data_IF_139650736155
#
_entry.id   IF_139650736155
#
_cell.length_a   1.000
_cell.length_b   1.000
_cell.length_c   1.000
_cell.angle_alpha   90.00
_cell.angle_beta   90.00
_cell.angle_gamma   90.00
#
_symmetry.space_group_name_H-M   'P 1'
#
loop_
_entity.id
_entity.type
_entity.pdbx_description
1 polymer ?
#
# COMPACT_ATOMS: atom_id res chain seq x y z
N UNK A 1 -16.74 -6.08 23.95
CA UNK A 1 -16.60 -5.80 23.15
C UNK A 1 -15.65 -6.14 22.19
N UNK A 2 -14.73 -6.24 22.50
CA UNK A 2 -12.97 -6.82 21.74
C UNK A 2 -13.75 -8.20 21.14
N UNK A 3 -14.24 -8.92 21.98
CA UNK A 3 -14.40 -10.80 21.20
C UNK A 3 -15.50 -10.62 20.34
N UNK A 4 -16.41 -9.77 19.82
CA UNK A 4 -17.12 -9.44 19.02
C UNK A 4 -16.40 -8.79 17.94
N UNK A 5 -15.70 -7.69 17.90
CA UNK A 5 -14.61 -7.74 16.59
C UNK A 5 -14.05 -8.52 16.08
N UNK A 6 -13.51 -9.45 16.76
CA UNK A 6 -12.46 -10.43 16.75
C UNK A 6 -13.41 -11.60 15.57
N UNK A 7 -14.50 -11.47 16.29
CA UNK A 7 -15.65 -12.95 15.50
C UNK A 7 -15.88 -12.14 14.64
N UNK A 8 -15.95 -11.34 14.10
CA UNK A 8 -16.69 -10.65 13.19
C UNK A 8 -15.20 -10.91 11.47
N UNK A 9 -14.30 -10.69 12.14
CA UNK A 9 -13.00 -10.99 11.41
C UNK A 9 -13.11 -12.21 10.83
N UNK A 10 -13.41 -13.46 12.18
CA UNK A 10 -12.85 -14.92 11.83
C UNK A 10 -14.05 -15.41 10.84
N UNK A 11 -15.22 -14.83 11.23
CA UNK A 11 -16.66 -15.20 10.17
C UNK A 11 -16.58 -14.88 8.97
N UNK A 12 -14.95 -14.22 8.08
CA UNK A 12 -15.04 -13.80 6.83
C UNK A 12 -14.57 -14.84 5.77
N UNK A 13 -15.27 -14.89 4.64
CA UNK A 13 -14.95 -15.87 3.90
C UNK A 13 -13.65 -16.15 4.02
N UNK A 14 -13.42 -17.57 3.59
CA UNK A 14 -11.97 -18.27 3.31
C UNK A 14 -11.07 -17.48 2.44
N UNK A 15 -11.61 -17.14 1.11
CA UNK A 15 -11.08 -16.85 0.06
C UNK A 15 -10.32 -15.23 0.73
N UNK A 16 -11.25 -14.65 1.55
CA UNK A 16 -10.84 -13.68 2.32
C UNK A 16 -9.35 -13.53 3.06
N UNK A 17 -9.32 -14.33 3.46
CA UNK A 17 -7.93 -15.06 4.63
C UNK A 17 -7.03 -15.28 3.63
N UNK A 18 -7.22 -16.10 2.72
CA UNK A 18 -6.37 -16.01 1.88
C UNK A 18 -5.76 -15.19 0.84
N UNK A 19 -6.57 -14.05 0.34
CA UNK A 19 -6.71 -12.97 0.41
C UNK A 19 -5.51 -12.14 0.93
N UNK A 20 -5.70 -11.60 1.76
CA UNK A 20 -4.96 -11.29 2.94
C UNK A 20 -3.56 -12.11 3.59
N UNK A 21 -3.65 -13.18 3.64
CA UNK A 21 -2.02 -14.12 3.39
C UNK A 21 -1.20 -13.53 2.29
N UNK A 22 -2.06 -13.51 1.16
CA UNK A 22 -1.21 -13.29 0.15
C UNK A 22 -0.85 -12.13 -0.16
N UNK A 23 -1.48 -11.06 0.28
CA UNK A 23 -1.30 -9.20 0.54
C UNK A 23 -0.16 -9.33 1.38
N UNK A 24 -0.10 -10.16 2.76
CA UNK A 24 0.87 -10.37 3.62
C UNK A 24 2.00 -10.40 3.21
N UNK A 25 2.21 -11.58 2.42
CA UNK A 25 3.24 -12.34 1.64
C UNK A 25 4.02 -11.11 0.76
N UNK A 26 3.08 -10.88 -0.37
CA UNK A 26 4.06 -9.60 -0.98
C UNK A 26 4.55 -8.20 -0.15
N UNK A 27 3.52 -7.51 0.76
CA UNK A 27 3.67 -6.30 1.37
C UNK A 27 4.98 -6.66 2.50
N UNK A 28 5.53 -7.65 2.52
CA UNK A 28 7.12 -7.73 3.02
C UNK A 28 8.05 -7.69 1.96
N UNK A 29 8.02 -8.03 0.89
CA UNK A 29 8.50 -7.71 -0.01
C UNK A 29 8.45 -6.10 -0.29
N UNK A 30 7.35 -5.78 -0.41
CA UNK A 30 7.33 -4.00 -0.83
C UNK A 30 7.83 -3.54 0.32
N UNK A 31 7.48 -3.25 1.41
CA UNK A 31 8.28 -2.91 3.01
C UNK A 31 9.13 -2.96 2.88
N UNK A 32 9.79 -4.28 2.93
CA UNK A 32 11.57 -4.30 2.86
C UNK A 32 12.56 -3.38 1.80
N UNK A 33 11.71 -3.21 0.39
CA UNK A 33 12.25 -2.46 -0.56
C UNK A 33 12.83 -1.24 -0.18
N UNK A 34 11.31 -0.63 0.48
CA UNK A 34 11.09 1.22 0.54
C UNK A 34 12.34 1.25 2.10
N UNK A 35 12.48 0.19 2.96
CA UNK A 35 13.04 0.36 4.61
C UNK A 35 14.89 0.08 3.79
N UNK A 36 15.49 -0.47 3.37
CA UNK A 36 16.67 -1.16 3.30
C UNK A 36 17.24 -0.71 1.29
N UNK A 37 15.93 -1.02 0.69
CA UNK A 37 16.84 -1.43 -0.80
C UNK A 37 17.22 0.51 -1.11
N UNK A 38 16.81 0.88 -0.73
CA UNK A 38 17.80 2.63 -1.45
C UNK A 38 19.28 2.75 -0.77
N UNK A 39 19.28 1.91 0.99
CA UNK A 39 20.38 1.75 1.66
C UNK A 39 21.26 0.66 0.94
N UNK A 40 21.08 -0.12 0.14
CA UNK A 40 21.49 -1.35 -0.79
C UNK A 40 22.16 -0.43 -1.69
N UNK A 41 20.78 0.00 -2.58
CA UNK A 41 21.52 0.74 -3.75
C UNK A 41 22.66 1.55 -3.43
N UNK A 42 23.19 2.64 -2.65
CA UNK A 42 23.97 3.38 -2.32
C UNK A 42 25.11 2.79 -1.46
N UNK A 43 25.57 1.67 -1.05
CA UNK A 43 26.19 0.92 -1.03
C UNK A 43 26.83 0.53 -2.21
N UNK A 44 26.14 -0.07 -3.07
CA UNK A 44 27.04 -0.54 -4.60
C UNK A 44 27.12 0.61 -5.29
N UNK A 45 27.40 2.15 -5.02
CA UNK A 45 27.66 2.72 -5.17
C UNK A 45 26.88 3.92 -5.71
N UNK A 46 25.38 3.64 -6.13
CA UNK A 46 25.02 4.68 -7.14
C UNK A 46 24.24 5.41 -6.45
N UNK A 47 24.28 7.15 -7.02
CA UNK A 47 24.04 8.00 -6.63
C UNK A 47 22.71 8.62 -5.71
N UNK A 48 22.33 9.19 -5.65
CA UNK A 48 20.89 10.01 -5.08
C UNK A 48 20.09 10.37 -6.18
N UNK A 49 20.73 10.76 -7.36
CA UNK A 49 19.35 11.02 -8.75
C UNK A 49 19.49 9.96 -9.07
N UNK A 50 20.35 8.72 -9.28
CA UNK A 50 20.25 7.62 -10.03
C UNK A 50 19.41 6.45 -9.68
N UNK A 51 19.44 6.67 -7.87
CA UNK A 51 18.18 5.93 -7.04
C UNK A 51 16.92 6.61 -7.19
N UNK A 52 16.47 8.02 -7.43
CA UNK A 52 15.48 8.42 -7.36
C UNK A 52 14.75 8.34 -8.95
N UNK A 53 15.69 7.87 -9.75
CA UNK A 53 15.20 7.43 -11.16
C UNK A 53 14.42 6.32 -10.91
N UNK A 54 15.41 5.02 -10.85
CA UNK A 54 14.85 3.68 -10.37
C UNK A 54 13.59 3.96 -9.76
N UNK A 55 13.73 4.57 -8.73
CA UNK A 55 11.98 4.52 -7.86
C UNK A 55 10.94 5.31 -8.42
N UNK A 56 11.49 6.00 -9.30
CA UNK A 56 10.43 6.30 -10.71
C UNK A 56 9.82 5.42 -11.39
N UNK A 57 10.80 4.04 -12.12
CA UNK A 57 9.72 3.81 -13.25
C UNK A 57 8.75 2.50 -12.89
N UNK A 58 9.30 2.34 -11.47
CA UNK A 58 7.77 1.69 -10.84
C UNK A 58 6.19 2.40 -10.75
N UNK A 59 6.66 3.48 -10.76
CA UNK A 59 5.47 4.24 -10.32
C UNK A 59 5.03 4.85 -12.02
N UNK A 60 5.83 4.46 -13.46
CA UNK A 60 5.39 4.67 -14.76
C UNK A 60 4.90 3.20 -14.66
N UNK A 61 5.55 2.33 -14.33
CA UNK A 61 4.79 1.08 -14.61
C UNK A 61 3.10 1.04 -13.97
N UNK A 62 3.27 1.11 -12.37
CA UNK A 62 1.91 1.52 -12.29
C UNK A 62 0.80 2.23 -13.24
N UNK A 63 1.68 3.17 -13.19
CA UNK A 63 0.44 4.81 -14.38
C UNK A 63 -0.12 3.98 -15.51
N UNK A 64 1.10 3.24 -16.27
CA UNK A 64 0.41 2.79 -17.93
C UNK A 64 0.07 2.07 -17.51
N UNK A 65 0.00 0.96 -17.07
CA UNK A 65 -1.05 -0.42 -16.90
C UNK A 65 -2.47 -0.36 -16.10
N UNK A 66 -2.41 0.40 -15.31
CA UNK A 66 -3.36 0.31 -14.60
C UNK A 66 -4.85 0.46 -15.05
N UNK A 67 -4.95 1.98 -15.60
CA UNK A 67 -5.63 1.72 -16.75
C UNK A 67 -6.65 0.98 -17.46
N UNK A 68 -5.30 0.40 -18.45
CA UNK A 68 -5.62 -0.81 -19.94
C UNK A 68 -6.46 -2.12 -18.84
N UNK A 69 -5.55 -2.49 -17.59
CA UNK A 69 -5.74 -3.28 -16.67
C UNK A 69 -6.94 -3.50 -16.11
N UNK A 70 -7.56 -2.25 -15.57
CA UNK A 70 -8.45 -1.88 -15.27
C UNK A 70 -10.27 -2.42 -15.93
N UNK A 71 -10.07 -2.01 -17.36
CA UNK A 71 -10.53 -1.87 -18.29
C UNK A 71 -10.89 -3.95 -18.73
N UNK A 72 -9.29 -4.10 -18.88
CA UNK A 72 -9.43 -5.62 -19.54
C UNK A 72 -9.71 -6.72 -18.50
N UNK A 73 -9.96 -6.60 -17.37
CA UNK A 73 -10.39 -7.39 -16.23
C UNK A 73 -11.67 -7.10 -16.01
N UNK A 74 -12.85 -6.59 -16.39
CA UNK A 74 -14.05 -6.30 -16.72
C UNK A 74 -14.74 -7.41 -16.62
N UNK A 75 -15.38 -8.07 -15.50
CA UNK A 75 -16.52 -8.89 -16.03
C UNK A 75 -15.39 -10.46 -15.45
N UNK A 76 -14.26 -10.22 -15.61
CA UNK A 76 -13.76 -11.46 -15.82
C UNK A 76 -13.11 -12.42 -14.23
N UNK A 77 -12.59 -13.20 -14.27
CA UNK A 77 -12.04 -13.67 -12.75
C UNK A 77 -10.81 -13.09 -12.47
N UNK A 78 -10.36 -12.79 -11.17
CA UNK A 78 -9.52 -12.16 -10.72
C UNK A 78 -8.39 -13.07 -10.32
N UNK A 79 -8.56 -14.17 -9.91
CA UNK A 79 -7.42 -15.20 -9.68
C UNK A 79 -5.86 -15.25 -11.04
N UNK A 80 -6.29 -15.45 -12.05
CA UNK A 80 -5.14 -15.50 -12.79
C UNK A 80 -3.66 -14.52 -12.65
N UNK A 81 -4.62 -13.21 -12.36
CA UNK A 81 -4.23 -11.86 -12.32
C UNK A 81 -3.01 -11.79 -10.93
N UNK A 82 -3.65 -12.72 -9.93
CA UNK A 82 -3.37 -12.40 -9.02
C UNK A 82 -2.37 -13.87 -8.55
N UNK A 83 -2.40 -14.79 -9.23
CA UNK A 83 -1.27 -15.65 -9.51
C UNK A 83 0.15 -15.18 -10.29
N UNK A 84 -0.49 -14.19 -11.69
CA UNK A 84 0.83 -13.19 -12.03
C UNK A 84 1.34 -12.08 -11.21
N UNK A 85 1.12 -11.54 -10.56
CA UNK A 85 1.67 -10.93 -9.52
C UNK A 85 2.48 -11.36 -8.50
N UNK A 86 2.18 -12.28 -7.91
CA UNK A 86 2.64 -13.52 -6.97
C UNK A 86 3.86 -14.23 -7.72
N UNK A 87 3.80 -14.23 -8.95
CA UNK A 87 5.11 -14.33 -9.56
C UNK A 87 6.18 -13.51 -10.05
N UNK A 88 5.32 -12.32 -11.07
CA UNK A 88 6.37 -11.23 -11.18
C UNK A 88 7.11 -10.75 -9.79
N UNK A 89 6.41 -10.08 -8.87
CA UNK A 89 6.89 -10.07 -7.91
C UNK A 89 8.41 -10.13 -7.00
N UNK A 90 7.89 -11.23 -6.98
CA UNK A 90 9.53 -12.22 -5.81
C UNK A 90 10.50 -11.86 -7.35
N UNK A 91 9.90 -12.71 -8.60
CA UNK A 91 11.16 -12.57 -9.43
C UNK A 91 11.13 -11.35 -9.75
N UNK A 92 10.88 -10.56 -9.94
CA UNK A 92 11.56 -9.17 -10.15
C UNK A 92 12.08 -8.44 -9.31
N UNK A 93 11.89 -8.73 -7.78
CA UNK A 93 12.68 -8.39 -6.70
C UNK A 93 13.95 -8.73 -6.94
N UNK A 94 13.79 -10.57 -7.21
CA UNK A 94 15.46 -11.01 -7.18
C UNK A 94 16.40 -10.57 -7.92
N UNK A 95 15.17 -9.90 -9.07
CA UNK A 95 16.21 -9.30 -10.33
C UNK A 95 16.85 -8.12 -10.06
N UNK A 96 16.33 -7.44 -9.30
CA UNK A 96 16.60 -6.13 -8.80
C UNK A 96 18.10 -6.58 -7.94
N UNK A 97 17.67 -7.46 -7.32
CA UNK A 97 18.86 -7.71 -5.91
C UNK A 97 20.13 -7.37 -6.45
N UNK A 98 20.34 -8.93 -7.48
CA UNK A 98 20.88 -9.55 -8.26
C UNK A 98 21.92 -8.31 -9.53
N UNK A 99 21.04 -7.73 -10.39
CA UNK A 99 21.06 -6.68 -11.13
C UNK A 99 21.83 -5.32 -10.52
N UNK A 100 21.31 -5.36 -9.07
CA UNK A 100 22.15 -3.67 -8.38
C UNK A 100 23.10 -4.65 -7.96
N UNK A 101 23.55 -5.35 -7.41
CA UNK A 101 25.03 -6.14 -7.15
C UNK A 101 26.12 -6.53 -8.08
N UNK A 102 25.74 -6.30 -8.93
CA UNK A 102 26.32 -6.72 -10.13
C UNK A 102 25.99 -5.29 -11.53
N UNK A 103 25.53 -4.44 -10.69
CA UNK A 103 25.50 -2.80 -11.26
C UNK A 103 25.27 -2.76 -13.19
N UNK A 104 24.21 -3.83 -13.35
CA UNK A 104 23.78 -3.91 -14.88
C UNK A 104 22.83 -3.30 -14.55
N UNK A 105 22.91 -1.94 -15.10
CA UNK A 105 21.74 -0.82 -15.17
C UNK A 105 20.35 -1.05 -15.88
N UNK A 106 20.84 -1.13 -17.12
CA UNK A 106 19.36 -1.53 -18.47
C UNK A 106 18.35 -2.51 -17.32
N UNK A 107 19.24 -3.59 -16.67
CA UNK A 107 18.47 -4.45 -16.07
C UNK A 107 17.57 -4.30 -14.80
N UNK A 108 18.14 -2.90 -13.98
CA UNK A 108 17.36 -3.05 -13.06
C UNK A 108 16.65 -1.43 -13.51
N UNK A 109 16.21 -1.10 -14.53
CA UNK A 109 15.92 -0.37 -14.87
C UNK A 109 14.61 -1.14 -15.35
N UNK A 110 14.70 -1.91 -16.24
CA UNK A 110 13.43 -3.29 -16.61
C UNK A 110 12.72 -4.05 -15.36
N UNK A 111 13.31 -3.98 -14.65
CA UNK A 111 13.17 -4.73 -13.24
C UNK A 111 12.01 -4.31 -12.55
N UNK A 112 12.98 -3.03 -11.65
CA UNK A 112 11.92 -1.51 -11.05
C UNK A 112 10.14 -1.60 -11.99
N UNK A 113 10.68 -1.20 -13.29
CA UNK A 113 9.33 -1.06 -13.75
C UNK A 113 8.28 -2.54 -14.04
N UNK A 114 9.04 -3.97 -14.30
CA UNK A 114 7.79 -5.08 -14.05
C UNK A 114 7.51 -5.23 -12.92
N UNK A 115 8.44 -5.08 -12.19
CA UNK A 115 7.96 -5.05 -10.62
C UNK A 115 6.75 -4.04 -9.87
N UNK A 116 7.38 -2.60 -10.23
CA UNK A 116 5.72 -1.50 -10.53
C UNK A 116 4.86 -2.18 -10.83
N UNK A 117 4.60 -2.96 -12.30
CA UNK A 117 3.60 -3.52 -12.99
C UNK A 117 3.14 -4.69 -11.96
N UNK A 118 3.63 -5.58 -11.30
CA UNK A 118 3.37 -6.71 -10.37
C UNK A 118 2.72 -6.29 -9.35
N UNK A 119 3.26 -5.03 -8.61
CA UNK A 119 2.78 -4.82 -7.70
C UNK A 119 1.06 -3.64 -7.74
N UNK A 120 0.95 -3.26 -8.81
CA UNK A 120 -0.35 -3.19 -9.64
C UNK A 120 -1.23 -3.95 -9.75
N UNK A 121 -0.90 -4.92 -10.62
CA UNK A 121 -1.81 -6.02 -10.40
C UNK A 121 -2.51 -6.59 -9.44
N UNK A 122 -1.72 -6.36 -8.06
CA UNK A 122 -2.31 -6.78 -7.01
C UNK A 122 -3.23 -6.02 -6.64
N UNK A 123 -3.21 -4.27 -6.38
CA UNK A 123 -3.45 -3.09 -6.22
C UNK A 123 -5.07 -2.86 -7.13
N UNK A 124 -4.93 -3.45 -8.14
CA UNK A 124 -6.34 -3.32 -9.05
C UNK A 124 -7.43 -4.26 -8.62
N UNK A 125 -6.54 -5.53 -8.80
CA UNK A 125 -7.43 -6.31 -8.73
C UNK A 125 -7.97 -6.73 -7.22
N UNK A 126 -7.23 -6.38 -6.22
CA UNK A 126 -7.82 -6.69 -4.52
C UNK A 126 -9.27 -6.01 -4.00
N UNK A 127 -9.15 -4.76 -4.90
CA UNK A 127 -10.41 -4.12 -4.12
C UNK A 127 -11.93 -4.59 -4.45
N UNK A 128 -11.76 -4.79 -6.22
CA UNK A 128 -13.13 -5.13 -6.69
C UNK A 128 -13.37 -6.87 -6.24
N UNK A 129 -12.10 -7.52 -5.95
CA UNK A 129 -12.25 -8.90 -5.69
C UNK A 129 -12.69 -8.86 -4.33
N UNK A 130 -12.41 -8.06 -3.02
CA UNK A 130 -12.96 -8.25 -1.83
C UNK A 130 -14.88 -7.91 -2.24
N UNK A 131 -15.13 -6.84 -2.62
CA UNK A 131 -16.26 -6.72 -2.81
C UNK A 131 -16.91 -7.56 -3.78
N UNK A 132 -16.79 -8.48 -4.23
CA UNK A 132 -17.40 -9.57 -5.43
C UNK A 132 -17.59 -10.49 -4.50
N UNK A 133 -16.68 -10.76 -3.23
CA UNK A 133 -16.22 -12.18 -2.69
C UNK A 133 -16.87 -11.65 -1.09
N UNK A 134 -17.30 -10.51 -0.63
CA UNK A 134 -18.21 -10.83 0.65
C UNK A 134 -19.52 -10.26 0.25
N UNK A 135 -20.78 -9.99 1.12
CA UNK A 135 -21.95 -9.29 1.56
C UNK A 135 -21.41 -8.05 2.08
N UNK A 136 -22.20 -7.24 2.21
CA UNK A 136 -22.49 -5.78 2.18
C UNK A 136 -22.71 -5.36 3.45
N UNK A 137 -22.48 -6.99 4.61
CA UNK A 137 -22.15 -6.50 6.21
C UNK A 137 -21.03 -6.90 6.22
N UNK A 138 -19.93 -7.69 5.54
CA UNK A 138 -18.89 -7.84 6.25
C UNK A 138 -17.34 -7.29 4.99
N UNK A 139 -18.06 -6.55 3.90
CA UNK A 139 -17.27 -5.80 3.34
C UNK A 139 -16.26 -4.53 4.28
N UNK A 140 -17.15 -4.21 5.15
CA UNK A 140 -16.13 -3.24 5.82
C UNK A 140 -15.01 -4.38 6.65
N UNK A 141 -15.16 -5.48 6.85
CA UNK A 141 -14.84 -5.80 8.03
C UNK A 141 -13.19 -6.55 6.92
N UNK A 142 -13.54 -7.07 5.80
CA UNK A 142 -12.61 -7.46 4.72
C UNK A 142 -11.84 -6.49 4.47
N UNK A 143 -12.13 -4.86 3.50
CA UNK A 143 -11.32 -3.88 3.60
C UNK A 143 -10.66 -3.46 4.96
N UNK A 144 -11.15 -3.17 5.99
CA UNK A 144 -10.03 -3.23 7.30
C UNK A 144 -9.41 -4.32 7.55
N UNK A 145 -9.31 -5.30 7.34
CA UNK A 145 -8.72 -6.40 7.54
C UNK A 145 -7.12 -6.26 6.27
N UNK A 146 -7.72 -5.98 4.83
CA UNK A 146 -6.70 -5.77 4.03
C UNK A 146 -5.70 -4.23 4.38
N UNK A 147 -6.61 -3.58 4.70
CA UNK A 147 -5.89 -2.00 4.90
C UNK A 147 -4.41 -2.07 6.55
N UNK A 148 -5.56 -3.28 7.03
CA UNK A 148 -4.45 -3.38 8.28
C UNK A 148 -3.10 -4.34 8.32
N UNK A 149 -3.56 -5.44 7.01
CA UNK A 149 -2.08 -5.62 6.13
C UNK A 149 -0.73 -5.09 6.17
N UNK A 150 -1.26 -4.13 5.66
CA UNK A 150 0.19 -3.08 5.14
C UNK A 150 0.84 -2.84 6.55
N UNK A 151 0.15 -2.10 7.84
CA UNK A 151 0.62 -2.01 8.85
C UNK A 151 1.27 -2.91 9.42
N UNK A 152 0.91 -4.23 9.51
CA UNK A 152 1.10 -5.44 10.28
C UNK A 152 2.32 -5.84 9.41
N UNK A 153 2.69 -5.74 8.17
CA UNK A 153 3.47 -6.11 6.90
C UNK A 153 4.70 -5.29 7.68
N UNK A 154 4.12 -3.76 7.72
CA UNK A 154 5.70 -2.84 8.25
C UNK A 154 6.04 -3.14 9.66
N UNK A 155 4.92 -3.76 10.60
CA UNK A 155 6.23 -4.16 11.46
C UNK A 155 6.85 -5.35 11.85
N UNK A 156 6.05 -6.44 10.70
CA UNK A 156 6.71 -7.38 11.13
C UNK A 156 7.95 -7.32 9.93
N UNK A 157 8.82 -6.38 9.00
CA UNK A 157 9.47 -6.17 8.00
C UNK A 157 10.10 -5.92 8.99
N UNK A 158 9.75 -4.16 9.81
CA UNK A 158 10.81 -3.97 10.22
C UNK A 158 11.81 -4.47 11.70
N UNK A 159 11.23 -5.42 12.13
CA UNK A 159 11.59 -6.36 13.34
C UNK A 159 12.27 -7.24 12.63
N UNK A 160 11.75 -8.12 11.58
CA UNK A 160 12.71 -8.99 11.34
C UNK A 160 13.96 -8.46 10.54
N UNK A 161 13.87 -7.20 9.56
CA UNK A 161 15.37 -6.75 9.61
C UNK A 161 16.06 -6.42 10.57
N UNK A 162 15.63 -5.49 11.68
CA UNK A 162 16.69 -5.29 12.59
C UNK A 162 16.91 -6.69 13.39
N UNK A 163 16.26 -7.77 13.48
CA UNK A 163 16.52 -9.39 14.14
C UNK A 163 17.71 -9.32 13.87
N UNK A 164 17.90 -9.58 12.13
CA UNK A 164 18.62 -10.50 11.07
C UNK A 164 20.13 -9.17 11.28
N UNK A 165 20.27 -8.07 11.36
CA UNK A 165 21.02 -7.35 11.24
C UNK A 165 22.11 -7.06 12.64
N UNK A 166 21.07 -7.39 13.86
CA UNK A 166 21.38 -7.44 15.08
C UNK A 166 22.19 -8.65 15.41
N UNK A 167 21.84 -10.23 14.61
CA UNK A 167 22.70 -11.13 14.58
C UNK A 167 23.95 -11.49 13.90
N UNK A 168 23.61 -10.04 12.72
CA UNK A 168 25.09 -9.71 12.01
C UNK A 168 25.38 -10.95 10.87
N UNK A 169 25.53 -11.93 11.46
CA UNK A 169 25.78 -13.55 11.06
C UNK A 169 25.46 -14.67 11.68
N UNK A 170 25.24 -15.94 11.14
CA UNK A 170 25.25 -17.13 11.40
C UNK A 170 25.82 -18.43 11.06
N UNK A 171 26.76 -19.04 12.02
CA UNK A 171 27.52 -19.48 11.63
C UNK A 171 27.34 -21.18 11.53
N UNK A 172 27.07 -21.95 10.23
CA UNK A 172 26.72 -23.44 10.49
C UNK A 172 27.53 -24.37 9.91
N UNK A 173 28.50 -24.69 11.09
CA UNK A 173 29.74 -25.80 10.56
C UNK A 173 30.75 -24.93 9.82
N UNK A 174 31.00 -25.26 8.71
CA UNK A 174 32.06 -24.44 7.49
C UNK A 174 31.19 -23.57 6.95
N UNK A 175 30.06 -23.01 6.74
CA UNK A 175 29.06 -22.21 5.94
C UNK A 175 29.15 -20.90 7.30
N UNK A 176 28.56 -19.60 6.85
CA UNK A 176 28.72 -18.44 7.52
C UNK A 176 27.93 -17.90 6.69
N UNK A 177 26.42 -17.29 6.88
CA UNK A 177 25.18 -16.66 6.41
C UNK A 177 25.69 -15.20 7.28
N UNK A 178 26.18 -13.93 6.44
CA UNK A 178 26.40 -12.91 6.59
C UNK A 178 24.41 -12.07 6.56
N UNK A 179 24.04 -11.63 7.40
CA UNK A 179 22.85 -10.45 7.40
C UNK A 179 23.22 -9.47 7.17
N UNK A 180 23.72 -9.29 5.42
CA UNK A 180 24.04 -7.77 5.07
C UNK A 180 22.36 -7.40 4.20
N UNK A 181 22.12 -6.22 3.61
CA UNK A 181 21.23 -5.89 2.80
C UNK A 181 21.00 -7.09 2.01
N UNK A 182 22.02 -7.17 1.18
CA UNK A 182 21.84 -7.93 -0.05
C UNK A 182 20.98 -9.50 0.17
N UNK A 183 21.30 -10.28 1.99
CA UNK A 183 21.16 -11.43 2.28
C UNK A 183 19.74 -11.39 2.94
N UNK A 184 19.43 -10.17 3.28
CA UNK A 184 18.27 -9.61 4.10
C UNK A 184 16.78 -9.33 2.79
N UNK A 185 17.23 -9.06 1.96
CA UNK A 185 16.25 -8.70 0.94
C UNK A 185 16.22 -9.97 0.41
N UNK A 186 17.04 -10.95 0.17
CA UNK A 186 16.50 -12.37 -0.76
C UNK A 186 15.85 -12.98 0.20
N UNK A 187 16.28 -12.76 1.75
CA UNK A 187 15.12 -13.76 3.08
C UNK A 187 13.74 -12.96 2.75
N UNK A 188 13.65 -11.71 2.56
CA UNK A 188 12.14 -11.29 2.49
C UNK A 188 11.39 -11.70 1.03
N UNK A 189 12.06 -12.01 0.08
CA UNK A 189 11.80 -11.66 -1.24
C UNK A 189 11.58 -13.35 -0.94
N UNK A 190 12.15 -14.73 -0.51
CA UNK A 190 11.63 -15.95 -1.02
C UNK A 190 10.81 -16.18 0.31
N UNK A 191 10.69 -15.50 1.63
CA UNK A 191 9.39 -15.69 2.47
C UNK A 191 8.35 -14.73 1.74
N UNK A 192 8.25 -13.92 0.92
CA UNK A 192 7.41 -13.16 0.03
C UNK A 192 6.73 -13.79 -1.19
N UNK A 193 7.42 -14.73 -1.66
CA UNK A 193 7.42 -16.00 -3.05
C UNK A 193 6.58 -16.76 -2.01
N UNK A 194 6.08 -16.95 -0.91
CA UNK A 194 5.20 -17.75 -0.39
C UNK A 194 3.69 -17.63 -1.03
N UNK A 195 3.60 -15.71 -1.30
CA UNK A 195 2.21 -15.56 -1.64
C UNK A 195 1.81 -16.25 -2.47
N UNK A 196 2.46 -17.34 -3.67
CA UNK A 196 1.84 -18.05 -4.45
C UNK A 196 0.83 -19.16 -4.07
N UNK A 197 1.41 -19.52 -3.23
CA UNK A 197 0.85 -20.66 -2.01
C UNK A 197 -0.80 -20.75 -1.84
N UNK A 198 -0.52 -18.80 -1.54
CA UNK A 198 -2.12 -18.81 -1.29
C UNK A 198 -3.07 -18.13 -2.60
N UNK A 199 -2.56 -17.76 -3.73
CA UNK A 199 -2.67 -17.53 -4.87
C UNK A 199 -3.68 -18.74 -5.33
N UNK A 200 -2.65 -19.83 -5.61
CA UNK A 200 -3.43 -20.68 -6.06
C UNK A 200 -4.80 -21.03 -5.55
N UNK A 201 -4.57 -20.87 -4.11
CA UNK A 201 -5.78 -21.56 -3.61
C UNK A 201 -6.93 -20.69 -3.47
N UNK A 202 -6.93 -19.65 -4.13
CA UNK A 202 -7.82 -18.93 -4.27
C UNK A 202 -8.96 -19.48 -5.37
N UNK A 203 -10.13 -19.77 -4.33
CA UNK A 203 -11.51 -19.88 -5.40
C UNK A 203 -12.31 -18.85 -5.95
N UNK A 204 -12.60 -19.05 -7.37
CA UNK A 204 -13.57 -17.78 -7.45
C UNK A 204 -15.33 -18.81 -7.93
N UNK A 205 -15.99 -17.99 -7.33
CA UNK A 205 -18.17 -18.67 -7.55
C UNK A 205 -17.74 -18.34 -9.38
N UNK A 206 -19.10 -18.74 -9.85
CA UNK A 206 -19.27 -18.75 -11.30
C UNK A 206 -19.39 -17.57 -11.27
N UNK A 207 -19.03 -16.12 -12.01
CA UNK A 207 -19.78 -15.20 -12.25
C UNK A 207 -20.73 -15.09 -13.47
N UNK A 208 -21.37 -14.46 -13.30
CA UNK A 208 -22.56 -14.23 -14.21
C UNK A 208 -21.67 -13.65 -15.37
N UNK A 209 -21.43 -13.82 -16.74
CA UNK A 209 -20.67 -13.35 -17.85
C UNK A 209 -21.62 -12.34 -18.26
N UNK A 210 -21.87 -11.70 -17.83
CA UNK A 210 -22.16 -10.29 -18.20
C UNK A 210 -21.73 -9.40 -18.97
N UNK A 211 -20.36 -9.64 -19.07
CA UNK A 211 -19.41 -8.51 -19.93
C UNK A 211 -18.75 -9.14 -21.59
N UNK A 212 -19.38 -10.28 -22.03
CA UNK A 212 -19.37 -11.24 -23.12
C UNK A 212 -19.40 -10.33 -24.29
N UNK A 213 -20.06 -9.17 -23.99
CA UNK A 213 -20.18 -8.83 -25.97
C UNK A 213 -20.13 -7.30 -26.15
N UNK A 214 -19.41 -7.04 -24.80
CA UNK A 214 -18.98 -5.25 -25.41
C UNK A 214 -17.68 -5.15 -26.03
N UNK A 215 -17.63 -4.51 -26.63
CA UNK A 215 -16.64 -4.38 -28.07
C UNK A 215 -15.93 -3.76 -27.06
N UNK A 216 -14.25 -4.22 -26.62
CA UNK A 216 -13.37 -3.17 -26.40
C UNK A 216 -12.83 -2.21 -26.96
N UNK A 217 -13.42 -1.52 -27.60
CA UNK A 217 -13.70 -0.27 -28.83
C UNK A 217 -14.56 0.48 -28.10
N UNK A 218 -15.57 0.29 -27.64
CA UNK A 218 -16.85 0.59 -27.02
C UNK A 218 -16.66 1.08 -25.36
N UNK A 219 -15.67 1.39 -25.37
CA UNK A 219 -14.61 2.32 -23.82
C UNK A 219 -16.46 3.36 -23.51
N UNK A 220 -16.00 4.42 -24.43
CA UNK A 220 -17.31 5.67 -24.02
C UNK A 220 -18.92 5.17 -23.82
N UNK A 221 -19.15 4.27 -24.48
CA UNK A 221 -20.29 3.60 -24.32
C UNK A 221 -20.69 2.56 -23.43
N UNK A 222 -19.80 2.24 -23.00
CA UNK A 222 -19.60 0.90 -21.86
C UNK A 222 -19.72 1.35 -20.26
N UNK A 223 -19.46 2.42 -19.87
CA UNK A 223 -19.03 3.11 -18.84
C UNK A 223 -20.06 4.37 -18.37
N UNK A 224 -20.55 4.53 -17.28
CA UNK A 224 -21.07 5.43 -16.15
C UNK A 224 -19.81 6.54 -16.37
N UNK A 225 -19.31 7.77 -17.09
CA UNK A 225 -18.61 8.28 -17.37
C UNK A 225 -18.78 9.49 -16.17
N UNK A 226 -20.29 10.13 -16.21
CA UNK A 226 -20.55 11.07 -15.04
C UNK A 226 -20.45 11.04 -13.73
N UNK A 227 -20.83 9.36 -13.85
CA UNK A 227 -20.84 9.07 -11.87
C UNK A 227 -19.45 8.64 -11.74
N UNK A 228 -18.22 7.64 -12.43
CA UNK A 228 -16.50 7.93 -12.38
C UNK A 228 -16.66 9.55 -12.42
N UNK A 229 -16.58 10.59 -12.77
CA UNK A 229 -16.20 11.21 -12.68
C UNK A 229 -16.77 12.27 -11.08
N UNK A 230 -17.58 11.93 -11.31
CA UNK A 230 -18.05 12.70 -8.93
C UNK A 230 -17.71 11.76 -7.86
N UNK A 231 -17.76 10.02 -8.20
CA UNK A 231 -16.71 9.35 -8.08
C UNK A 231 -15.41 9.43 -7.64
N UNK A 232 -14.19 9.85 -8.68
CA UNK A 232 -13.11 9.92 -8.38
C UNK A 232 -12.73 11.50 -7.57
N UNK A 233 -13.53 12.60 -8.14
CA UNK A 233 -13.46 13.95 -7.73
C UNK A 233 -12.88 14.16 -6.56
N UNK A 234 -13.55 13.16 -5.51
CA UNK A 234 -12.48 13.65 -3.80
C UNK A 234 -11.43 12.77 -4.08
N UNK A 235 -11.05 12.05 -4.75
CA UNK A 235 -9.71 10.56 -4.46
C UNK A 235 -8.55 11.64 -5.38
N UNK A 236 -8.98 12.51 -6.41
CA UNK A 236 -7.87 13.53 -7.16
C UNK A 236 -7.63 14.33 -5.80
N UNK A 237 -7.95 15.00 -5.18
CA UNK A 237 -8.18 16.29 -4.09
C UNK A 237 -7.09 15.30 -2.83
N UNK A 238 -7.96 14.51 -2.44
CA UNK A 238 -6.81 13.37 -1.70
C UNK A 238 -5.56 13.29 -1.89
N UNK A 239 -5.94 12.46 -3.48
CA UNK A 239 -4.23 12.25 -3.46
C UNK A 239 -3.50 13.50 -4.11
N UNK A 240 -3.58 13.89 -4.38
CA UNK A 240 -3.08 15.60 -4.57
C UNK A 240 -2.36 15.84 -3.02
N UNK A 241 -2.77 16.34 -2.05
CA UNK A 241 -2.87 16.48 -0.63
C UNK A 241 -1.73 15.89 -0.21
N UNK A 242 -1.95 14.23 -0.29
CA UNK A 242 -1.23 13.32 0.33
C UNK A 242 0.39 13.46 -0.37
N UNK A 243 0.06 13.29 -1.76
CA UNK A 243 1.75 13.65 -2.61
C UNK A 243 2.26 14.58 -2.00
N UNK A 244 1.93 15.87 -1.81
CA UNK A 244 2.78 16.83 -1.62
C UNK A 244 2.70 17.07 0.31
N UNK A 245 2.28 16.36 0.79
CA UNK A 245 2.68 16.13 2.06
C UNK A 245 3.45 14.87 2.93
N UNK A 246 2.79 13.97 2.67
CA UNK A 246 3.56 12.77 2.89
C UNK A 246 5.42 12.44 2.85
N UNK A 247 5.50 12.63 1.61
CA UNK A 247 7.17 12.17 1.37
C UNK A 247 7.75 13.13 2.55
N UNK A 248 7.60 14.33 2.35
CA UNK A 248 8.45 15.29 3.34
C UNK A 248 8.27 15.27 4.76
N UNK A 249 7.36 14.82 5.47
CA UNK A 249 7.16 14.41 6.76
C UNK A 249 8.18 14.37 7.79
N UNK A 250 8.98 13.44 7.05
CA UNK A 250 10.31 13.12 7.73
C UNK A 250 11.09 14.48 7.43
N UNK A 251 11.38 14.98 6.45
CA UNK A 251 11.99 15.96 6.77
C UNK A 251 11.84 17.46 7.33
N UNK A 252 10.18 17.85 6.93
CA UNK A 252 9.83 19.19 8.02
C UNK A 252 10.32 18.52 9.78
N UNK A 253 10.28 17.09 10.15
CA UNK A 253 10.60 16.96 11.15
C UNK A 253 12.46 17.32 11.68
N UNK A 254 12.80 16.95 10.50
CA UNK A 254 14.46 17.18 10.53
C UNK A 254 14.67 18.36 10.93
N UNK A 255 14.06 19.27 9.81
CA UNK A 255 14.58 20.53 9.44
C UNK A 255 14.26 21.33 10.48
N UNK A 256 13.23 21.51 10.83
CA UNK A 256 11.87 22.60 11.58
C UNK A 256 12.53 21.85 13.45
N UNK A 257 12.81 20.61 13.40
CA UNK A 257 12.66 20.22 14.80
C UNK A 257 14.07 19.73 15.34
N UNK A 258 14.94 19.36 14.19
CA UNK A 258 16.50 18.45 14.63
C UNK A 258 16.09 17.41 14.57
N UNK A 259 14.93 16.28 14.40
CA UNK A 259 14.61 15.17 14.59
C UNK A 259 15.71 14.18 13.98
N UNK A 260 16.54 13.34 14.76
CA UNK A 260 17.43 12.38 14.10
C UNK A 260 16.40 11.13 13.18
N UNK A 261 17.02 10.76 12.18
CA UNK A 261 16.16 9.72 11.24
C UNK A 261 15.63 8.35 12.26
N UNK A 262 16.72 8.14 12.97
CA UNK A 262 16.36 6.64 14.11
C UNK A 262 15.15 7.50 15.18
N UNK A 263 14.66 8.92 15.50
CA UNK A 263 14.10 9.05 16.80
C UNK A 263 12.69 8.80 15.46
N UNK A 264 12.64 9.66 14.33
CA UNK A 264 11.79 9.70 13.32
C UNK A 264 11.00 8.39 13.11
N UNK A 265 12.53 7.35 12.85
CA UNK A 265 11.71 5.68 12.12
C UNK A 265 10.81 5.11 13.46
N UNK A 266 11.50 5.38 14.71
CA UNK A 266 10.91 5.11 15.94
C UNK A 266 9.38 5.72 16.02
N UNK A 267 8.99 6.77 16.06
CA UNK A 267 7.68 7.39 15.46
C UNK A 267 7.20 6.76 14.73
N UNK A 268 7.55 6.24 13.39
CA UNK A 268 7.19 5.26 12.04
C UNK A 268 6.69 5.01 12.56
N UNK A 269 7.13 4.00 13.91
CA UNK A 269 6.80 2.35 14.50
C UNK A 269 5.83 2.26 15.35
N UNK A 270 5.32 3.60 16.11
CA UNK A 270 4.04 3.43 17.06
C UNK A 270 3.17 4.07 16.23
N UNK A 271 3.44 5.00 14.94
CA UNK A 271 2.22 4.89 14.25
C UNK A 271 1.52 3.86 13.31
N UNK A 272 2.39 3.10 12.57
CA UNK A 272 2.39 1.86 12.17
C UNK A 272 1.41 0.80 12.83
N UNK A 273 1.87 0.76 14.56
CA UNK A 273 0.97 -0.10 15.31
C UNK A 273 -0.23 0.58 15.47
N UNK A 274 -0.48 2.22 15.62
CA UNK A 274 -1.23 2.75 15.85
C UNK A 274 -2.80 2.70 14.76
N UNK A 275 -2.12 2.88 13.40
CA UNK A 275 -3.11 2.33 12.21
C UNK A 275 -3.05 0.98 12.25
N UNK A 276 -2.90 -0.11 12.00
CA UNK A 276 -2.63 -1.23 12.31
C UNK A 276 -4.42 -1.77 13.42
N UNK A 277 -3.88 -1.24 14.53
CA UNK A 277 -5.32 -1.20 15.71
C UNK A 277 -6.37 -0.36 15.50
N UNK A 278 -6.09 1.11 15.03
CA UNK A 278 -7.15 1.61 14.59
C UNK A 278 -7.97 1.15 12.70
N UNK A 279 -7.40 0.86 12.24
CA UNK A 279 -7.90 0.07 10.76
C UNK A 279 -8.82 -0.90 10.95
N UNK A 280 -8.47 -1.80 12.34
CA UNK A 280 -9.39 -2.92 12.78
C UNK A 280 -10.37 -2.41 13.61
N UNK A 281 -10.91 -1.28 13.72
CA UNK A 281 -12.18 -0.79 14.59
C UNK A 281 -13.18 -0.17 13.93
N UNK A 282 -12.47 -0.16 12.61
CA UNK A 282 -13.32 0.99 11.31
C UNK A 282 -14.72 0.36 10.65
N UNK A 283 -15.00 -0.85 11.04
CA UNK A 283 -16.23 -1.84 10.67
C UNK A 283 -17.36 -1.54 12.00
N UNK A 284 -16.29 -1.80 13.62
CA UNK A 284 -17.77 -0.61 14.60
C UNK A 284 -18.16 0.39 14.28
N UNK A 285 -16.79 1.70 14.08
CA UNK A 285 -17.44 2.67 14.51
C UNK A 285 -18.14 2.89 12.52
N UNK A 286 -18.22 2.41 11.75
CA UNK A 286 -18.79 2.40 10.37
C UNK A 286 -20.36 1.98 10.95
N UNK A 287 -20.31 0.62 11.39
CA UNK A 287 -21.69 0.29 11.69
C UNK A 287 -22.34 1.00 12.69
N UNK A 288 -21.75 1.86 13.94
CA UNK A 288 -22.31 2.45 14.86
C UNK A 288 -22.81 3.81 14.47
N UNK A 289 -21.48 4.37 13.88
CA UNK A 289 -21.90 6.11 13.39
C UNK A 289 -22.27 6.31 12.40
N UNK A 290 -22.18 5.23 10.54
CA UNK A 290 -22.43 5.76 9.35
C UNK A 290 -21.03 6.13 9.01
N UNK A 291 -21.06 6.38 7.72
CA UNK A 291 -19.50 6.52 6.77
C UNK A 291 -19.38 8.07 7.02
N UNK A 292 -20.49 8.99 7.32
CA UNK A 292 -20.40 10.43 7.14
C UNK A 292 -19.23 10.60 8.60
N UNK A 293 -19.47 10.06 9.78
CA UNK A 293 -18.72 9.84 10.85
C UNK A 293 -16.96 9.11 10.79
N UNK A 294 -17.32 8.23 10.25
CA UNK A 294 -16.02 7.30 9.63
C UNK A 294 -15.68 7.40 8.70
N UNK A 295 -15.61 8.28 7.51
CA UNK A 295 -14.55 9.14 6.64
C UNK A 295 -14.58 10.80 6.75
N UNK A 296 -15.67 11.50 6.78
CA UNK A 296 -15.65 13.05 7.01
C UNK A 296 -15.31 13.58 7.45
N UNK A 297 -15.57 13.23 9.37
CA UNK A 297 -14.91 13.72 10.66
C UNK A 297 -13.82 13.13 10.88
N UNK A 298 -13.61 12.01 10.69
CA UNK A 298 -12.38 11.23 10.62
C UNK A 298 -11.12 11.96 10.13
N UNK A 299 -11.23 12.31 8.82
CA UNK A 299 -10.60 12.72 8.06
C UNK A 299 -10.16 14.75 8.01
N UNK A 300 -11.22 15.31 8.43
CA UNK A 300 -11.49 16.62 8.96
C UNK A 300 -10.07 16.53 10.31
N UNK A 301 -10.45 15.64 11.39
CA UNK A 301 -9.62 15.49 12.48
C UNK A 301 -8.15 15.69 11.78
N UNK A 302 -8.10 14.59 11.01
CA UNK A 302 -6.50 14.28 10.58
C UNK A 302 -5.80 15.57 9.97
N UNK A 303 -7.03 16.26 8.79
CA UNK A 303 -6.23 17.56 8.63
C UNK A 303 -6.29 18.55 9.83
N UNK A 304 -6.80 18.87 10.65
CA UNK A 304 -6.69 19.66 12.14
C UNK A 304 -5.28 19.24 12.80
N UNK A 305 -5.37 17.89 12.38
CA UNK A 305 -3.40 17.64 13.35
C UNK A 305 -2.15 18.38 12.18
N UNK A 306 -2.88 18.20 11.43
CA UNK A 306 -1.89 18.50 10.27
C UNK A 306 -2.06 19.58 9.80
N UNK A 307 -2.92 20.70 10.27
CA UNK A 307 -2.58 22.29 10.17
C UNK A 307 -1.81 22.67 11.79
N UNK A 308 -2.35 21.72 12.96
CA UNK A 308 -1.68 21.96 13.94
C UNK A 308 -0.29 21.46 13.72
N UNK A 309 0.36 20.98 13.17
CA UNK A 309 2.36 20.57 12.85
C UNK A 309 2.38 21.68 11.80
N UNK A 310 1.64 22.08 10.99
CA UNK A 310 1.82 23.63 10.54
C UNK A 310 2.06 24.77 10.90
N UNK A 311 1.55 24.79 12.23
CA UNK A 311 1.31 25.80 13.25
C UNK A 311 2.40 25.62 13.87
N UNK A 312 2.87 24.36 15.02
CA UNK A 312 4.06 24.14 15.51
C UNK A 312 5.49 24.60 14.78
N UNK A 313 5.35 24.87 13.17
CA UNK A 313 6.87 25.52 12.55
C UNK A 313 6.85 26.72 13.00
N UNK A 314 6.02 27.80 13.66
CA UNK A 314 6.10 29.15 13.85
C UNK A 314 6.45 28.76 15.59
N UNK A 315 6.61 27.48 16.27
CA UNK A 315 6.98 27.72 17.27
C UNK A 315 8.13 26.83 17.75
N UNK A 316 8.94 26.56 16.89
CA UNK A 316 10.30 25.61 16.83
C UNK A 316 11.12 25.52 17.79
N UNK A 317 10.79 27.07 18.20
CA UNK A 317 12.10 27.40 18.99
C UNK A 317 11.61 26.69 20.62
N UNK A 318 10.33 26.95 20.90
CA UNK A 318 10.34 26.38 22.33
C UNK A 318 9.82 24.98 22.26
N UNK A 319 10.18 24.71 23.19
CA UNK A 319 9.94 23.01 23.61
C UNK A 319 8.87 22.69 23.40
N UNK A 320 7.74 23.06 24.03
CA UNK A 320 6.01 22.44 23.62
C UNK A 320 5.99 22.38 22.26
N UNK A 321 6.98 22.83 21.28
CA UNK A 321 6.20 23.17 20.25
C UNK A 321 6.52 21.42 19.31
N UNK A 322 7.91 21.01 19.52
CA UNK A 322 7.55 19.54 19.25
C UNK A 322 7.14 18.47 19.93
N UNK A 323 6.75 18.57 20.72
CA UNK A 323 5.89 17.79 21.83
C UNK A 323 4.35 17.65 20.71
N UNK A 324 4.22 19.34 20.94
CA UNK A 324 2.54 19.42 19.96
C UNK A 324 2.72 18.30 18.48
N UNK A 325 3.94 19.06 18.02
CA UNK A 325 3.89 18.23 16.61
C UNK A 325 3.81 17.06 17.08
N UNK A 326 4.56 16.11 17.46
CA UNK A 326 4.77 14.90 17.24
C UNK A 326 3.52 14.12 17.99
N UNK A 327 2.63 14.12 19.20
CA UNK A 327 1.29 13.81 19.25
C UNK A 327 0.26 14.30 18.02
N UNK A 328 0.40 15.70 17.58
CA UNK A 328 -0.37 15.72 16.07
C UNK A 328 -0.29 14.65 14.91
N UNK A 329 1.04 14.40 14.71
CA UNK A 329 1.76 13.24 14.00
C UNK A 329 1.17 11.83 14.26
N UNK A 330 1.21 11.49 15.71
CA UNK A 330 0.82 10.04 15.96
C UNK A 330 -0.51 9.84 15.65
N UNK A 331 -1.44 11.06 16.18
CA UNK A 331 -2.68 11.07 15.69
C UNK A 331 -3.20 11.20 14.44
N UNK A 332 -2.69 12.29 13.66
CA UNK A 332 -3.22 12.14 12.44
C UNK A 332 -3.02 10.86 11.38
N UNK A 333 -1.98 9.88 11.67
CA UNK A 333 -1.45 8.51 10.64
C UNK A 333 -2.58 7.91 11.07
N UNK A 334 -2.98 7.57 12.32
CA UNK A 334 -4.22 6.60 12.49
C UNK A 334 -5.81 6.81 11.28
N UNK A 335 -5.79 8.21 12.21
CA UNK A 335 -7.07 8.65 11.34
C UNK A 335 -7.23 8.70 10.15
N UNK A 336 -5.97 9.19 9.69
CA UNK A 336 -6.03 9.49 7.77
C UNK A 336 -6.54 7.81 6.98
N UNK A 337 -5.67 6.90 7.82
CA UNK A 337 -6.11 5.63 7.30
C UNK A 337 -7.31 4.74 7.96
N UNK A 338 -7.69 5.63 8.59
CA UNK A 338 -9.19 4.46 9.16
C UNK A 338 -10.18 5.23 7.91
N UNK A 339 -9.80 6.06 7.47
CA UNK A 339 -10.98 6.61 6.28
C UNK A 339 -11.14 5.62 5.05
N UNK A 340 -9.97 4.99 5.39
CA UNK A 340 -9.62 4.44 3.83
C UNK A 340 -10.75 3.18 3.48
N UNK A 341 -11.04 2.25 4.27
CA UNK A 341 -11.76 0.85 3.92
C UNK A 341 -13.14 1.34 4.02
N UNK A 342 -13.53 2.11 4.68
CA UNK A 342 -15.12 2.48 4.78
C UNK A 342 -15.34 3.78 3.45
N UNK A 343 -14.48 4.41 3.14
CA UNK A 343 -14.02 5.24 1.69
C UNK A 343 -14.47 4.69 0.94
N UNK A 344 -13.33 3.48 0.65
CA UNK A 344 -13.39 2.25 -0.61
C UNK A 344 -14.37 1.55 -0.50
N UNK A 345 -15.08 1.04 0.27
CA UNK A 345 -16.70 0.39 0.77
C UNK A 345 -17.67 1.40 -0.48
N UNK A 346 -17.80 2.60 0.25
CA UNK A 346 -18.82 3.50 -0.50
C UNK A 346 -18.63 3.76 -1.80
N UNK A 347 -17.28 4.45 -2.15
CA UNK A 347 -16.62 4.36 -3.43
C UNK A 347 -17.42 3.06 -4.46
N UNK A 348 -16.82 2.14 -3.85
CA UNK A 348 -17.51 0.81 -4.55
C UNK A 348 -18.70 0.09 -4.69
N UNK A 349 -19.69 0.67 -3.47
CA UNK A 349 -20.87 0.54 -3.77
C UNK A 349 -21.52 1.88 -4.75
N UNK A 350 -21.01 2.91 -4.58
CA UNK A 350 -21.66 4.25 -5.46
C UNK A 350 -21.57 3.80 -7.03
N UNK A 351 -20.27 3.22 -7.18
CA UNK A 351 -20.44 3.21 -8.61
C UNK A 351 -20.73 1.79 -9.38
N UNK A 352 -21.30 1.06 -8.86
CA UNK A 352 -22.02 -0.10 -9.09
C UNK A 352 -21.09 -1.13 -9.83
N UNK A 353 -21.49 -2.78 -9.83
CA UNK A 353 -20.42 -3.63 -9.93
C UNK A 353 -20.19 -3.35 -11.35
N UNK A 354 -20.65 -2.30 -12.16
CA UNK A 354 -20.01 -2.41 -14.20
C UNK A 354 -18.93 -1.86 -13.69
N UNK A 355 -18.48 -0.65 -12.60
CA UNK A 355 -17.54 0.48 -12.66
C UNK A 355 -16.56 -0.28 -12.07
N UNK A 356 -16.44 -0.71 -10.94
CA UNK A 356 -15.38 -1.19 -9.91
C UNK A 356 -14.42 -1.44 -10.56
N UNK A 357 -13.91 -2.08 -11.24
CA UNK A 357 -12.61 -2.49 -11.79
C UNK A 357 -12.16 -0.86 -12.19
N UNK A 358 -12.92 -0.52 -13.39
CA UNK A 358 -12.40 1.06 -13.59
C UNK A 358 -12.13 2.04 -13.06
N UNK A 359 -13.05 1.84 -11.62
CA UNK A 359 -12.39 3.04 -10.50
C UNK A 359 -11.29 2.39 -9.84
N UNK A 360 -11.51 1.12 -9.84
CA UNK A 360 -9.87 0.45 -8.83
C UNK A 360 -8.87 0.67 -9.72
N UNK A 361 -8.67 0.77 -10.79
CA UNK A 361 -7.68 0.92 -11.56
C UNK A 361 -7.13 2.88 -11.38
N UNK A 362 -8.32 3.32 -11.96
CA UNK A 362 -7.94 4.85 -11.51
C UNK A 362 -7.59 5.12 -10.77
N UNK A 363 -8.42 4.73 -9.14
CA UNK A 363 -7.71 5.23 -7.88
C UNK A 363 -6.18 5.04 -7.54
N UNK A 364 -5.68 3.13 -8.19
CA UNK A 364 -4.38 3.20 -8.40
C UNK A 364 -3.08 4.22 -9.23
N UNK A 365 -4.27 4.46 -10.00
CA UNK A 365 -3.35 5.50 -11.09
C UNK A 365 -3.09 6.97 -10.67
N UNK A 366 -4.29 7.38 -10.07
CA UNK A 366 -4.15 9.03 -9.41
C UNK A 366 -3.26 8.69 -8.22
N UNK A 367 -2.79 7.79 -7.30
CA UNK A 367 -1.88 7.61 -6.03
C UNK A 367 -0.63 7.72 -6.78
N UNK A 368 -0.14 6.87 -7.48
CA UNK A 368 0.86 6.57 -8.64
C UNK A 368 1.21 8.18 -9.09
N UNK A 369 0.28 8.66 -9.85
CA UNK A 369 0.68 10.14 -10.44
C UNK A 369 0.85 11.02 -9.39
N UNK A 370 0.32 10.82 -8.19
CA UNK A 370 0.29 12.01 -7.59
C UNK A 370 1.82 11.88 -6.58
N UNK A 371 2.11 10.72 -6.11
CA UNK A 371 3.70 10.68 -5.96
C UNK A 371 4.90 11.01 -7.09
N UNK A 372 4.39 10.79 -8.29
CA UNK A 372 5.57 10.90 -9.03
C UNK A 372 5.65 12.19 -9.24
N UNK A 373 4.00 13.00 -9.48
CA UNK A 373 4.42 14.55 -9.71
C UNK A 373 5.30 15.17 -8.37
N UNK A 374 4.74 15.11 -7.20
CA UNK A 374 5.60 15.22 -6.27
C UNK A 374 7.05 15.20 -6.14
N UNK A 375 7.63 14.32 -6.31
CA UNK A 375 9.14 14.07 -6.44
C UNK A 375 9.49 14.63 -7.48
N UNK A 376 8.69 15.54 -8.78
CA UNK A 376 9.02 16.40 -9.16
C UNK A 376 8.91 18.31 -8.86
N UNK A 377 7.96 18.14 -7.74
CA UNK A 377 7.60 19.65 -7.63
C UNK A 377 8.97 19.91 -6.26
N UNK A 378 9.34 19.17 -5.56
CA UNK A 378 10.49 19.31 -4.85
C UNK A 378 11.76 18.70 -5.04
#
# INVERSE_FOLDING_TARGET
MLGKIFRSYRDLPRVIHLLILLEFSLSLIHVAFILILNIFLRKQGFSDPEIASFNSLRFIGALAFALPLGIYIRGKKLKPFFILATLIVPLTSGLIIESVQHQVVPLIQLAFLSWGFGMMLMRVCSLPFIIRSTSAENSTEALSLSAATWSLATIFSGVLISGLDWVGYLTLGVWTLIFDEHSILWIITVLGATSIFFAVRITEGEQEDTARNDDLFSIRKSYDWSLIFKAISPLILISIGAGLTIPFVNLFFNSVFGLTSSNFSLLGSITAFLVFIFSLLVPFLRKKYGYWMTIVVVQALAICCLVIMAIMELYAEFSFGIVIAVIAFILRQPLMHMAHPAANELLMNYVGKKNQELISALSSSLWSASWFVSAKVF
#
